data_IF_909742517113
#
_entry.id   IF_909742517113
#
_cell.length_a   1.000
_cell.length_b   1.000
_cell.length_c   1.000
_cell.angle_alpha   90.00
_cell.angle_beta   90.00
_cell.angle_gamma   90.00
#
_symmetry.space_group_name_H-M   'P 1'
#
loop_
_entity.id
_entity.type
_entity.pdbx_description
1 polymer ?
#
# COMPACT_ATOMS: atom_id res chain seq x y z
N UNK A 1 26.87 0.14 17.05
CA UNK A 1 26.93 -0.41 16.10
C UNK A 1 26.69 -0.07 14.81
N UNK A 2 27.56 -0.25 13.85
CA UNK A 2 27.50 1.10 12.77
C UNK A 2 27.10 -0.48 11.06
N UNK A 3 27.13 0.44 10.03
CA UNK A 3 27.04 -0.52 9.16
C UNK A 3 28.55 -0.87 8.45
N UNK A 4 28.86 -1.83 8.38
CA UNK A 4 30.15 -2.29 7.93
C UNK A 4 30.67 -1.35 6.87
N UNK A 5 31.81 -1.00 6.34
CA UNK A 5 32.58 -0.69 6.15
C UNK A 5 32.62 -1.18 4.39
N UNK A 6 32.23 -0.07 3.55
CA UNK A 6 32.33 -0.86 1.94
C UNK A 6 31.03 -1.65 2.07
N UNK A 7 30.01 -1.14 2.49
CA UNK A 7 28.22 -1.62 2.38
C UNK A 7 27.89 -0.81 1.49
N UNK A 8 27.14 -1.34 0.41
CA UNK A 8 26.53 -0.81 -0.67
C UNK A 8 25.09 -0.60 -0.52
N UNK A 9 24.32 0.19 -1.50
CA UNK A 9 22.70 0.42 -1.46
C UNK A 9 22.69 0.22 -3.27
N UNK A 10 21.88 -0.24 -3.75
CA UNK A 10 20.91 0.11 -4.99
C UNK A 10 19.53 -0.01 -4.89
N UNK A 11 19.21 1.10 -5.64
CA UNK A 11 17.82 1.56 -5.87
C UNK A 11 17.46 1.33 -7.23
N UNK A 12 16.12 0.28 -7.17
CA UNK A 12 15.70 -0.13 -8.56
C UNK A 12 14.76 1.64 -9.42
N UNK A 13 15.24 1.54 -10.28
CA UNK A 13 14.20 2.48 -11.31
C UNK A 13 13.24 1.20 -12.23
N UNK A 14 11.99 1.72 -11.99
CA UNK A 14 10.74 0.92 -12.46
C UNK A 14 10.85 1.65 -13.50
N UNK A 15 11.07 2.64 -14.28
CA UNK A 15 11.06 3.31 -15.18
C UNK A 15 12.09 2.89 -16.32
N UNK A 16 13.06 2.92 -15.87
CA UNK A 16 14.68 2.32 -16.79
C UNK A 16 13.92 0.72 -16.77
N UNK A 17 13.58 -0.29 -15.95
CA UNK A 17 13.89 -1.03 -15.11
C UNK A 17 15.64 -1.33 -15.39
N UNK A 18 16.27 -1.01 -14.03
CA UNK A 18 17.53 -0.82 -13.76
C UNK A 18 18.03 -0.13 -12.61
N UNK A 19 19.10 -0.79 -12.05
CA UNK A 19 19.80 -0.81 -10.81
C UNK A 19 20.30 0.65 -11.36
N UNK A 20 20.13 1.58 -10.50
CA UNK A 20 21.07 3.07 -10.76
C UNK A 20 22.51 3.02 -10.13
N UNK A 21 23.15 3.67 -10.08
CA UNK A 21 24.59 3.61 -9.06
C UNK A 21 24.22 3.55 -8.01
N UNK A 22 25.18 2.52 -7.19
CA UNK A 22 25.03 2.25 -5.98
C UNK A 22 25.61 3.63 -5.03
N UNK A 23 25.37 3.86 -3.70
CA UNK A 23 26.04 4.28 -2.70
C UNK A 23 26.64 3.65 -2.11
N UNK A 24 27.98 4.01 -1.72
CA UNK A 24 29.44 3.25 -0.76
C UNK A 24 29.09 3.69 0.60
N UNK A 25 29.00 2.59 1.75
CA UNK A 25 29.56 3.36 2.76
C UNK A 25 30.96 3.62 3.32
N UNK A 26 31.69 4.53 3.68
CA UNK A 26 32.88 4.15 4.09
C UNK A 26 33.00 5.04 5.60
N UNK A 27 34.20 3.75 6.27
CA UNK A 27 33.79 4.64 7.67
C UNK A 27 35.15 5.89 8.11
N UNK A 28 34.05 6.65 8.73
CA UNK A 28 34.83 8.31 9.41
C UNK A 28 33.87 9.14 7.62
N UNK A 29 33.73 8.75 6.31
CA UNK A 29 33.14 9.45 5.77
C UNK A 29 31.37 9.50 5.23
N UNK A 30 31.22 8.50 5.82
CA UNK A 30 29.79 8.03 5.56
C UNK A 30 29.35 7.22 4.17
N UNK A 31 28.06 7.51 4.04
CA UNK A 31 27.35 7.49 2.25
C UNK A 31 28.24 8.17 1.44
N UNK A 32 28.76 7.62 0.33
CA UNK A 32 29.03 8.54 -0.77
C UNK A 32 28.32 9.32 -1.53
N UNK A 33 27.31 9.10 -1.23
CA UNK A 33 25.72 9.80 -2.09
C UNK A 33 24.74 9.73 -1.02
N UNK A 34 23.95 10.41 -0.71
CA UNK A 34 22.64 10.71 0.14
C UNK A 34 21.83 10.25 -1.15
N UNK A 35 20.88 9.35 -0.35
CA UNK A 35 19.94 8.31 -1.48
C UNK A 35 18.40 8.59 -0.41
N UNK A 36 17.32 8.96 -1.18
CA UNK A 36 16.26 9.20 -0.35
C UNK A 36 15.53 8.03 -0.61
N UNK A 37 15.21 7.34 0.77
CA UNK A 37 14.65 5.95 0.58
C UNK A 37 12.98 6.22 1.14
N UNK A 38 12.39 6.64 0.11
CA UNK A 38 10.66 6.64 0.78
C UNK A 38 10.02 5.13 1.45
N UNK A 39 9.25 5.30 2.73
CA UNK A 39 8.77 4.57 3.14
C UNK A 39 7.76 3.63 2.40
N UNK A 40 7.94 2.31 2.36
CA UNK A 40 7.26 1.25 1.10
C UNK A 40 8.79 0.96 0.12
N UNK A 41 9.18 1.85 -0.47
CA UNK A 41 10.48 1.65 -1.42
C UNK A 41 10.96 0.08 -1.18
N UNK A 42 11.42 -0.86 -1.75
CA UNK A 42 12.43 -1.81 -2.08
C UNK A 42 13.96 -0.96 -2.41
N UNK A 43 15.10 -2.10 -1.37
CA UNK A 43 16.29 -1.74 -1.97
C UNK A 43 17.28 -2.85 -1.65
N UNK A 44 18.43 -2.78 -2.78
CA UNK A 44 19.44 -4.05 -2.10
C UNK A 44 20.50 -3.50 -1.40
N UNK A 45 20.73 -4.62 -0.13
CA UNK A 45 21.73 -3.84 0.70
C UNK A 45 22.68 -5.12 0.24
N UNK A 46 24.30 -4.42 0.31
CA UNK A 46 25.31 -5.60 -0.01
C UNK A 46 25.85 -5.28 1.18
N UNK A 47 26.01 -6.19 2.02
CA UNK A 47 27.50 -6.14 3.72
C UNK A 47 28.24 -7.20 3.35
N UNK A 48 29.83 -6.40 3.18
CA UNK A 48 30.73 -7.25 3.51
C UNK A 48 30.76 -8.33 4.02
N UNK A 49 30.22 -8.38 5.54
CA UNK A 49 30.27 -9.42 6.81
C UNK A 49 28.89 -9.42 7.24
N UNK A 50 28.92 -10.46 7.74
CA UNK A 50 27.11 -10.77 8.39
C UNK A 50 27.13 -9.42 9.34
N UNK A 51 25.78 -9.07 9.21
CA UNK A 51 25.53 -8.21 9.78
C UNK A 51 23.58 -8.14 10.71
N UNK A 52 23.34 -7.39 11.59
CA UNK A 52 22.05 -7.11 12.43
C UNK A 52 21.26 -5.82 11.30
N UNK A 53 20.94 -5.67 10.62
CA UNK A 53 19.83 -4.87 10.31
C UNK A 53 18.46 -4.78 11.41
N UNK A 54 18.70 -3.58 11.83
CA UNK A 54 17.27 -2.98 12.71
C UNK A 54 16.52 -2.12 11.58
N UNK A 55 15.44 -1.95 11.87
CA UNK A 55 14.97 -0.76 11.72
C UNK A 55 14.31 0.13 12.52
N UNK A 56 14.75 1.63 12.76
CA UNK A 56 14.36 2.07 13.89
C UNK A 56 13.81 3.16 13.43
N UNK A 57 12.72 3.82 13.87
CA UNK A 57 11.61 4.53 13.51
C UNK A 57 10.30 4.72 13.52
N UNK A 58 9.77 5.95 13.84
CA UNK A 58 8.18 5.65 13.62
C UNK A 58 7.72 5.59 12.36
N UNK A 59 6.61 4.66 12.71
CA UNK A 59 5.40 3.94 12.01
C UNK A 59 4.52 4.73 11.56
N UNK A 60 4.48 5.19 10.16
CA UNK A 60 3.56 6.13 9.67
C UNK A 60 1.73 4.90 10.15
N UNK A 61 0.89 6.15 10.81
CA UNK A 61 -0.48 5.89 10.93
C UNK A 61 -1.11 6.23 9.78
N UNK A 62 -2.34 5.59 9.77
CA UNK A 62 -3.72 6.05 8.64
C UNK A 62 -3.41 5.65 7.25
N UNK A 63 -3.98 6.12 6.17
CA UNK A 63 -3.76 5.83 4.90
C UNK A 63 -2.17 5.64 4.54
N UNK A 64 -1.39 4.72 4.06
CA UNK A 64 -0.37 4.44 3.69
C UNK A 64 -0.77 4.14 2.34
N UNK A 65 0.46 4.59 1.09
CA UNK A 65 0.04 4.10 -0.25
C UNK A 65 1.44 3.71 -0.57
N UNK A 66 1.50 2.69 -1.33
CA UNK A 66 3.10 2.35 -1.92
C UNK A 66 2.81 2.24 -3.89
N UNK A 67 3.46 3.02 -4.62
CA UNK A 67 3.40 2.68 -6.14
C UNK A 67 3.93 1.11 -6.75
N UNK A 68 3.12 0.94 -7.51
CA UNK A 68 3.92 -0.79 -8.18
C UNK A 68 3.41 -0.15 -9.39
N UNK A 69 4.49 -0.22 -10.18
CA UNK A 69 4.30 -0.19 -12.06
C UNK A 69 3.42 -1.09 -12.46
N UNK A 70 2.80 -1.25 -12.59
CA UNK A 70 2.34 -1.94 -13.73
C UNK A 70 3.04 -2.10 -15.29
N UNK A 71 1.78 -2.48 -16.36
CA UNK A 71 2.53 -3.17 -17.88
C UNK A 71 3.75 -3.77 -18.04
N UNK A 72 3.36 -5.04 -16.47
CA UNK A 72 4.59 -5.79 -16.44
C UNK A 72 6.02 -5.22 -16.30
N UNK A 73 6.09 -4.58 -15.73
CA UNK A 73 7.44 -3.43 -15.36
C UNK A 73 7.21 -4.22 -13.96
N UNK A 74 8.65 -4.66 -13.49
CA UNK A 74 9.36 -5.06 -12.41
C UNK A 74 9.29 -3.44 -11.38
N UNK A 75 8.57 -4.00 -10.40
CA UNK A 75 9.07 -2.76 -9.13
C UNK A 75 9.76 -3.72 -7.93
N UNK A 76 10.41 -2.81 -7.24
CA UNK A 76 10.76 -3.44 -6.27
C UNK A 76 10.54 -2.89 -4.52
N UNK A 77 9.45 -3.47 -4.33
CA UNK A 77 8.70 -3.17 -3.13
C UNK A 77 8.69 -3.49 -1.68
N UNK A 78 8.82 -2.95 -0.93
CA UNK A 78 8.24 -3.37 0.79
C UNK A 78 7.04 -2.44 1.20
N UNK A 79 7.11 -3.86 2.58
CA UNK A 79 5.91 -3.08 2.83
C UNK A 79 6.22 -1.76 4.30
N UNK A 80 5.17 -1.02 3.70
CA UNK A 80 4.90 0.38 4.38
C UNK A 80 5.35 0.49 5.85
N UNK A 81 4.29 -0.73 6.77
CA UNK A 81 4.59 -1.08 7.71
C UNK A 81 5.63 -2.07 8.32
N UNK A 82 6.46 -2.16 9.24
CA UNK A 82 7.45 -2.80 9.43
C UNK A 82 6.84 -4.02 9.90
N UNK A 83 6.38 -5.16 9.66
CA UNK A 83 4.93 -6.05 9.85
C UNK A 83 5.40 -7.36 8.84
N UNK A 84 5.62 -8.38 9.83
CA UNK A 84 6.42 -9.47 9.08
C UNK A 84 4.59 -10.51 9.13
N UNK A 85 4.32 -10.47 7.69
CA UNK A 85 2.78 -11.47 7.26
C UNK A 85 3.38 -11.24 5.64
N UNK A 86 1.79 -12.72 5.61
CA UNK A 86 1.87 -13.05 4.59
C UNK A 86 1.33 -11.72 3.25
N UNK A 87 1.81 -11.35 1.88
CA UNK A 87 0.91 -10.58 0.86
C UNK A 87 -0.69 -10.02 1.20
N UNK A 88 -1.56 -11.21 1.74
CA UNK A 88 -2.90 -10.99 1.74
C UNK A 88 -3.68 -10.48 3.22
N UNK A 89 -2.59 -10.49 3.97
CA UNK A 89 -2.52 -9.93 5.61
C UNK A 89 -2.06 -8.66 5.11
N UNK A 90 -1.37 -8.29 4.60
CA UNK A 90 -0.51 -6.77 4.37
C UNK A 90 -0.76 -6.39 3.42
N UNK A 91 -2.61 -6.41 3.00
CA UNK A 91 -3.32 -5.85 2.08
C UNK A 91 -3.20 -5.87 0.56
N UNK A 92 -2.14 -6.35 0.19
CA UNK A 92 -1.74 -6.13 -1.18
C UNK A 92 -2.58 -6.86 -2.08
N UNK A 93 -2.71 -5.37 -3.29
CA UNK A 93 -3.98 -5.88 -3.96
C UNK A 93 -3.10 -6.91 -5.00
N UNK A 94 -3.38 -8.13 -5.01
CA UNK A 94 -2.93 -9.31 -6.31
C UNK A 94 -3.85 -8.96 -7.26
N UNK A 95 -3.39 -9.06 -8.18
CA UNK A 95 -3.80 -8.80 -9.45
C UNK A 95 -3.32 -9.76 -10.62
N UNK A 96 -4.86 -11.01 -11.63
CA UNK A 96 -4.37 -12.16 -12.30
C UNK A 96 -3.13 -11.81 -13.22
N UNK A 97 -2.33 -13.15 -12.88
CA UNK A 97 -0.86 -13.37 -13.58
C UNK A 97 0.24 -12.44 -12.87
N UNK A 98 -0.07 -11.55 -11.80
CA UNK A 98 0.92 -10.59 -11.30
C UNK A 98 2.11 -12.13 -10.32
N UNK A 99 3.19 -11.35 -10.74
CA UNK A 99 4.03 -12.60 -10.28
C UNK A 99 5.24 -11.85 -9.16
N UNK A 100 5.50 -12.25 -8.19
CA UNK A 100 6.47 -12.16 -7.05
C UNK A 100 7.71 -12.74 -6.91
N UNK A 101 8.83 -12.17 -7.02
CA UNK A 101 10.11 -12.98 -6.51
C UNK A 101 10.43 -12.08 -5.13
N UNK A 102 10.53 -13.54 -4.58
CA UNK A 102 11.56 -13.38 -3.13
C UNK A 102 13.47 -13.50 -2.78
N UNK A 103 13.84 -12.65 -2.34
CA UNK A 103 15.09 -13.10 -1.83
C UNK A 103 15.61 -14.24 -1.10
N UNK A 104 15.71 -15.22 -1.52
CA UNK A 104 16.55 -15.87 -1.04
C UNK A 104 18.16 -15.80 0.21
N UNK A 105 17.72 -15.23 1.07
CA UNK A 105 19.40 -14.90 1.61
C UNK A 105 20.38 -15.82 2.20
N UNK A 106 19.75 -17.21 2.33
CA UNK A 106 20.25 -18.81 2.25
C UNK A 106 21.36 -18.65 1.11
N UNK A 107 20.35 -19.02 0.04
CA UNK A 107 21.30 -19.17 -1.13
C UNK A 107 21.40 -18.16 -2.10
N UNK A 108 21.56 -17.00 -1.51
CA UNK A 108 22.13 -15.75 -2.48
C UNK A 108 21.47 -15.71 -3.49
N UNK A 109 19.94 -16.50 -3.93
CA UNK A 109 19.25 -16.54 -5.21
C UNK A 109 17.86 -16.17 -4.92
N UNK A 110 17.25 -15.50 -5.80
CA UNK A 110 15.92 -15.51 -5.86
C UNK A 110 14.87 -16.72 -6.22
N UNK A 111 13.76 -16.90 -5.49
CA UNK A 111 13.06 -17.83 -4.92
C UNK A 111 12.55 -18.36 -6.59
N UNK A 112 11.89 -19.63 -6.43
CA UNK A 112 10.79 -19.40 -7.74
C UNK A 112 9.65 -18.80 -7.59
N UNK A 113 9.09 -18.07 -8.95
CA UNK A 113 8.00 -17.14 -8.65
C UNK A 113 6.67 -17.44 -8.37
N UNK A 114 6.18 -16.49 -7.36
CA UNK A 114 5.10 -16.61 -7.03
C UNK A 114 3.76 -16.08 -7.58
N UNK A 115 2.90 -16.94 -8.04
CA UNK A 115 1.67 -15.78 -9.31
C UNK A 115 0.26 -15.84 -8.61
N UNK A 116 0.06 -14.89 -8.48
CA UNK A 116 -1.10 -14.47 -8.38
C UNK A 116 -2.73 -15.15 -9.44
N UNK A 117 -3.48 -16.03 -9.18
CA UNK A 117 -4.79 -16.17 -9.77
C UNK A 117 -5.94 -15.26 -8.87
N UNK A 118 -6.84 -14.90 -10.09
CA UNK A 118 -7.92 -14.25 -9.44
C UNK A 118 -8.93 -15.01 -9.23
N UNK A 119 -9.56 -15.53 -8.21
CA UNK A 119 -10.53 -15.79 -7.65
C UNK A 119 -9.99 -17.26 -6.62
N UNK A 120 -8.81 -17.26 -6.89
CA UNK A 120 -7.78 -18.49 -6.12
C UNK A 120 -6.57 -18.32 -5.29
N UNK A 121 -6.09 -16.73 -5.67
CA UNK A 121 -5.22 -16.19 -4.65
C UNK A 121 -3.78 -16.72 -4.80
N UNK A 122 -2.75 -16.50 -4.14
CA UNK A 122 -1.35 -16.52 -4.92
C UNK A 122 -1.28 -18.18 -4.33
N UNK A 123 -0.56 -18.40 -5.69
CA UNK A 123 0.34 -20.32 -5.88
C UNK A 123 1.62 -20.19 -5.59
N UNK A 124 2.30 -21.12 -5.79
CA UNK A 124 3.73 -20.99 -5.50
C UNK A 124 4.30 -20.60 -3.78
N UNK A 125 3.47 -19.82 -2.90
CA UNK A 125 3.98 -20.08 -1.51
C UNK A 125 2.86 -20.68 -0.74
N UNK A 126 3.39 -20.18 0.82
CA UNK A 126 2.55 -21.28 1.97
C UNK A 126 1.41 -21.10 2.16
N UNK A 127 0.48 -21.08 1.25
CA UNK A 127 -1.19 -21.10 1.11
C UNK A 127 -1.44 -19.84 0.07
N UNK A 128 -2.92 -19.92 -0.10
CA UNK A 128 -3.25 -19.35 -0.63
C UNK A 128 -3.37 -17.50 -0.49
N UNK A 129 -2.93 -17.23 0.64
CA UNK A 129 -2.31 -15.97 1.41
C UNK A 129 -1.37 -14.96 0.85
N UNK A 130 -0.27 -15.96 -0.67
CA UNK A 130 0.51 -15.39 -0.62
C UNK A 130 1.71 -15.56 0.24
N UNK A 131 2.88 -14.97 -0.06
CA UNK A 131 4.28 -16.00 0.81
C UNK A 131 4.04 -14.53 2.20
N UNK A 132 5.05 -15.17 2.76
CA UNK A 132 4.85 -14.16 4.70
C UNK A 132 6.33 -13.48 4.07
N UNK A 133 6.23 -11.84 4.06
CA UNK A 133 7.50 -10.78 3.57
C UNK A 133 7.78 -10.76 5.16
N UNK A 134 8.73 -10.93 5.29
CA UNK A 134 9.57 -10.75 6.83
C UNK A 134 9.84 -9.05 6.89
N UNK A 135 10.00 -8.60 8.14
CA UNK A 135 9.94 -7.43 8.47
C UNK A 135 11.59 -6.83 7.67
N UNK A 136 11.20 -5.43 7.51
CA UNK A 136 12.58 -5.45 6.42
C UNK A 136 13.19 -5.42 5.50
N UNK A 137 12.19 -6.50 4.90
CA UNK A 137 12.29 -7.10 3.75
C UNK A 137 11.99 -6.47 2.14
N UNK A 138 12.45 -6.46 1.12
CA UNK A 138 11.90 -6.23 -0.30
C UNK A 138 11.65 -7.17 -0.77
N UNK A 139 10.64 -7.25 -2.00
CA UNK A 139 10.17 -7.88 -2.72
C UNK A 139 10.31 -7.55 -4.62
N UNK A 140 10.57 -7.98 -5.56
CA UNK A 140 10.31 -7.64 -6.84
C UNK A 140 8.80 -8.57 -7.04
N UNK A 141 8.27 -7.35 -7.48
CA UNK A 141 6.66 -7.69 -8.03
C UNK A 141 6.44 -7.33 -10.00
N UNK A 142 5.97 -8.29 -10.32
CA UNK A 142 5.54 -7.23 -11.69
C UNK A 142 4.24 -7.89 -11.73
N UNK A 143 3.77 -6.75 -12.36
CA UNK A 143 2.11 -6.96 -12.49
C UNK A 143 1.92 -6.74 -13.61
N UNK A 144 0.78 -7.68 -14.49
CA UNK A 144 0.30 -7.44 -15.61
C UNK A 144 -0.60 -6.15 -16.22
N UNK A 145 -1.10 -5.66 -15.13
CA UNK A 145 -2.28 -4.46 -15.38
C UNK A 145 -1.98 -3.63 -14.91
N UNK A 146 -2.77 -2.31 -15.46
CA UNK A 146 -1.97 -0.92 -14.92
C UNK A 146 -1.59 -1.04 -13.81
N UNK A 147 -1.23 0.26 -13.68
CA UNK A 147 -0.08 1.11 -12.86
C UNK A 147 -0.87 0.83 -11.38
N UNK A 148 -0.64 0.53 -10.34
CA UNK A 148 -1.64 0.64 -9.17
C UNK A 148 -0.94 1.13 -7.95
N UNK A 149 -1.61 1.27 -6.89
CA UNK A 149 -1.24 1.99 -5.23
C UNK A 149 -1.98 0.79 -4.65
N UNK A 150 -0.16 0.23 -4.02
CA UNK A 150 -0.79 -0.98 -2.79
C UNK A 150 -1.26 0.08 -1.54
N UNK A 151 -2.64 0.14 -0.30
CA UNK A 151 -2.65 0.91 0.12
C UNK A 151 -3.40 0.33 1.11
N UNK A 152 -2.81 0.57 2.37
CA UNK A 152 -3.04 0.36 3.73
C UNK A 152 -3.66 0.83 4.73
N UNK A 153 -4.34 0.77 5.52
CA UNK A 153 -5.19 1.50 6.75
C UNK A 153 -4.35 1.06 7.70
N UNK A 154 -3.84 1.94 8.20
CA UNK A 154 -2.96 1.48 9.75
C UNK A 154 -3.29 2.04 10.91
N UNK A 155 -3.27 1.52 12.45
CA UNK A 155 -3.32 2.04 13.61
C UNK A 155 -2.00 1.27 14.57
N UNK A 156 -1.59 1.93 15.40
CA UNK A 156 -1.07 1.23 15.96
C UNK A 156 -1.97 0.62 17.79
N UNK A 157 -2.72 1.73 17.89
CA UNK A 157 -3.97 1.28 18.58
C UNK A 157 -4.81 0.45 18.06
N UNK A 158 -5.02 -0.65 17.53
CA UNK A 158 -6.18 -1.25 16.79
C UNK A 158 -7.02 -0.82 18.51
N UNK A 159 -7.97 0.56 18.10
CA UNK A 159 -9.14 0.76 18.67
C UNK A 159 -10.02 -0.84 18.19
N UNK A 160 -10.09 -1.43 19.29
CA UNK A 160 -11.05 -2.60 18.75
C UNK A 160 -12.26 -1.50 18.31
N UNK A 161 -12.74 -1.66 16.99
CA UNK A 161 -13.68 -1.29 16.56
C UNK A 161 -15.15 -2.04 16.96
N UNK A 162 -15.21 -1.92 18.48
CA UNK A 162 -16.68 -2.27 19.10
C UNK A 162 -17.22 -1.00 19.70
N UNK A 163 -16.83 0.20 18.66
CA UNK A 163 -17.98 1.11 18.32
C UNK A 163 -19.31 0.23 17.78
N UNK A 164 -20.34 -0.01 18.68
CA UNK A 164 -21.63 -0.15 18.45
C UNK A 164 -22.24 0.71 17.74
N UNK A 165 -21.98 0.78 16.20
CA UNK A 165 -23.53 1.48 15.47
C UNK A 165 -24.10 0.16 15.41
N UNK A 166 -25.46 0.54 15.98
CA UNK A 166 -26.58 -0.41 15.42
C UNK A 166 -27.12 -0.01 14.00
N UNK A 167 -27.15 -1.25 13.41
CA UNK A 167 -27.98 -0.92 11.90
C UNK A 167 -26.46 -1.51 10.84
N UNK A 168 -26.86 -2.52 10.40
CA UNK A 168 -26.22 -3.28 8.99
C UNK A 168 -26.29 -2.94 8.02
N UNK A 169 -25.75 -1.29 7.70
CA UNK A 169 -25.97 -0.96 6.98
C UNK A 169 -24.82 -0.73 5.74
N UNK A 170 -24.54 -1.38 4.65
CA UNK A 170 -23.10 -2.00 4.09
C UNK A 170 -22.87 -0.88 3.37
N UNK A 171 -21.36 -0.84 3.26
CA UNK A 171 -20.80 0.60 2.85
C UNK A 171 -20.86 0.08 1.57
N UNK A 172 -20.65 1.22 0.99
CA UNK A 172 -20.59 1.24 -0.63
C UNK A 172 -18.93 2.32 -1.12
N UNK A 173 -18.64 1.08 -2.29
CA UNK A 173 -17.40 1.73 -2.69
C UNK A 173 -17.27 3.30 -3.16
N UNK A 174 -16.43 3.81 -2.97
CA UNK A 174 -16.37 5.13 -3.70
C UNK A 174 -14.98 4.87 -4.94
N UNK A 175 -15.45 5.04 -6.27
CA UNK A 175 -14.65 4.78 -7.31
C UNK A 175 -13.70 5.38 -7.82
N UNK A 176 -14.15 6.56 -7.63
CA UNK A 176 -12.94 7.98 -7.94
C UNK A 176 -13.78 9.21 -7.21
N UNK A 177 -12.78 10.16 -6.61
CA UNK A 177 -12.83 11.36 -5.99
C UNK A 177 -12.62 12.87 -6.77
N UNK A 178 -13.10 13.29 -7.40
CA UNK A 178 -12.68 14.49 -8.17
C UNK A 178 -12.55 16.18 -7.18
N UNK A 179 -12.00 16.91 -7.17
CA UNK A 179 -12.35 17.74 -6.61
C UNK A 179 -11.91 18.87 -7.71
N UNK A 180 -12.83 20.21 -7.83
CA UNK A 180 -12.66 21.00 -8.88
C UNK A 180 -13.53 22.17 -8.20
N UNK A 181 -13.09 23.52 -8.44
CA UNK A 181 -13.55 24.81 -7.86
C UNK A 181 -14.64 25.30 -6.41
N UNK A 182 -13.80 24.64 -5.79
CA UNK A 182 -14.62 24.31 -4.33
C UNK A 182 -15.38 23.25 -4.11
N UNK A 183 -16.00 22.54 -5.25
CA UNK A 183 -16.99 21.04 -5.13
C UNK A 183 -16.09 20.24 -5.09
N UNK A 184 -16.53 18.95 -4.78
CA UNK A 184 -16.17 17.41 -4.93
C UNK A 184 -16.80 16.38 -5.29
N UNK A 185 -17.04 15.24 -5.97
CA UNK A 185 -17.39 14.80 -7.30
C UNK A 185 -16.89 13.27 -6.80
N UNK A 186 -17.91 12.53 -5.84
CA UNK A 186 -17.53 11.18 -6.01
C UNK A 186 -18.81 10.26 -7.12
N UNK A 187 -17.66 9.35 -7.84
CA UNK A 187 -18.48 8.64 -8.32
C UNK A 187 -18.89 7.11 -7.50
N UNK A 188 -19.94 6.71 -7.02
CA UNK A 188 -20.51 5.47 -5.93
C UNK A 188 -21.25 4.58 -7.17
N UNK A 189 -20.36 3.32 -7.76
CA UNK A 189 -21.39 2.61 -8.02
C UNK A 189 -22.68 1.63 -7.28
N UNK A 190 -24.06 2.35 -7.55
CA UNK A 190 -25.19 2.41 -7.21
C UNK A 190 -25.97 1.21 -8.05
N UNK A 191 -26.63 -0.07 -7.41
CA UNK A 191 -27.54 -0.54 -8.62
C UNK A 191 -28.68 0.28 -8.40
N UNK A 192 -29.23 0.24 -9.59
CA UNK A 192 -30.63 0.72 -9.81
C UNK A 192 -31.56 0.52 -9.00
N UNK A 193 -32.09 1.61 -8.49
CA UNK A 193 -33.45 1.86 -7.62
C UNK A 193 -33.04 1.52 -6.00
N UNK A 194 -31.07 1.20 -5.94
CA UNK A 194 -30.73 1.74 -4.47
C UNK A 194 -30.51 3.02 -3.72
N UNK A 195 -30.71 3.07 -2.79
CA UNK A 195 -30.47 4.62 -1.93
C UNK A 195 -29.42 4.51 -1.13
N UNK A 196 -28.58 5.64 -1.04
CA UNK A 196 -27.30 5.84 -0.12
C UNK A 196 -27.28 7.22 0.39
N UNK A 197 -26.78 7.31 1.57
CA UNK A 197 -26.29 8.73 2.09
C UNK A 197 -24.79 8.63 2.22
N UNK A 198 -24.41 10.11 2.09
CA UNK A 198 -23.22 10.29 1.92
C UNK A 198 -23.06 11.21 2.70
N UNK A 199 -21.64 10.75 3.87
CA UNK A 199 -21.37 10.93 5.15
C UNK A 199 -19.80 11.94 4.78
N UNK A 200 -19.16 12.66 5.95
CA UNK A 200 -18.39 13.90 5.66
C UNK A 200 -17.42 13.63 6.97
N UNK A 201 -16.24 13.53 7.27
CA UNK A 201 -15.54 14.09 8.55
C UNK A 201 -14.05 14.40 8.00
N UNK A 202 -13.78 15.45 8.81
CA UNK A 202 -12.88 16.57 8.83
C UNK A 202 -11.44 15.83 9.77
N UNK A 203 -11.66 14.88 10.35
CA UNK A 203 -11.28 13.97 11.26
C UNK A 203 -10.77 11.98 11.23
N UNK A 204 -11.36 11.89 10.07
CA UNK A 204 -11.75 10.53 9.92
C UNK A 204 -12.79 9.78 11.06
N UNK A 205 -12.78 10.58 12.07
CA UNK A 205 -13.30 9.59 13.35
C UNK A 205 -14.99 10.45 13.35
N UNK A 206 -15.02 11.59 13.43
CA UNK A 206 -16.54 12.22 13.46
C UNK A 206 -17.19 11.99 12.62
N UNK A 207 -18.02 11.21 11.86
CA UNK A 207 -19.12 11.52 10.82
C UNK A 207 -20.21 11.73 10.97
N UNK A 208 -20.34 13.02 9.77
CA UNK A 208 -21.68 13.73 9.66
C UNK A 208 -22.63 13.24 8.50
N UNK A 209 -23.66 12.91 8.27
CA UNK A 209 -24.11 12.57 7.16
C UNK A 209 -24.52 14.15 6.36
N UNK A 210 -24.16 14.45 5.22
CA UNK A 210 -23.96 15.27 4.42
C UNK A 210 -24.53 15.09 3.18
N UNK A 211 -25.16 14.19 3.08
CA UNK A 211 -26.51 14.14 1.75
C UNK A 211 -26.87 12.78 2.12
N UNK A 212 -28.41 12.51 2.01
CA UNK A 212 -29.29 11.53 2.39
C UNK A 212 -30.00 10.94 1.29
N UNK A 213 -30.62 9.80 0.88
CA UNK A 213 -31.23 8.97 -0.11
C UNK A 213 -31.06 9.74 -1.77
N UNK A 214 -29.78 9.52 -1.79
CA UNK A 214 -29.10 9.30 -2.67
C UNK A 214 -29.17 8.50 -3.93
N UNK A 215 -29.73 8.46 -5.11
CA UNK A 215 -30.20 7.39 -5.86
C UNK A 215 -29.07 7.69 -7.07
N UNK A 216 -28.13 8.62 -7.73
CA UNK A 216 -27.10 8.47 -8.47
C UNK A 216 -25.52 8.24 -8.37
N UNK A 217 -25.18 7.90 -9.43
CA UNK A 217 -24.26 6.93 -9.64
C UNK A 217 -22.69 7.95 -9.23
N UNK A 218 -23.22 9.33 -9.27
CA UNK A 218 -22.39 10.26 -9.20
C UNK A 218 -23.11 11.12 -8.27
N UNK A 219 -22.50 11.81 -7.27
CA UNK A 219 -22.69 12.31 -5.67
C UNK A 219 -21.46 13.74 -5.98
N UNK A 220 -22.05 15.58 -6.32
CA UNK A 220 -21.68 16.06 -6.16
C UNK A 220 -21.91 17.02 -4.70
N UNK A 221 -21.19 18.14 -4.44
CA UNK A 221 -21.35 18.47 -3.73
C UNK A 221 -20.23 19.73 -2.67
N UNK A 222 -20.41 20.61 -2.22
CA UNK A 222 -19.16 21.35 -1.49
C UNK A 222 -18.16 20.89 -0.68
N UNK A 223 -17.11 21.22 -1.26
CA UNK A 223 -15.98 20.34 -0.51
C UNK A 223 -15.42 20.54 0.88
N UNK A 224 -16.08 20.21 1.70
CA UNK A 224 -16.05 20.63 3.07
C UNK A 224 -14.70 20.81 3.76
N UNK A 225 -13.71 19.88 3.32
CA UNK A 225 -12.37 19.55 4.14
C UNK A 225 -11.80 20.75 4.43
N UNK A 226 -11.60 22.10 4.04
CA UNK A 226 -10.64 22.94 4.03
C UNK A 226 -9.14 22.71 3.43
N UNK A 227 -8.40 22.15 4.32
CA UNK A 227 -7.36 21.35 2.83
C UNK A 227 -7.43 19.72 3.25
N UNK A 228 -7.79 19.11 4.06
CA UNK A 228 -8.19 18.05 4.02
C UNK A 228 -9.54 17.23 4.44
N UNK A 229 -10.10 16.07 4.01
CA UNK A 229 -11.04 15.41 4.70
C UNK A 229 -11.12 13.96 4.21
N UNK A 230 -12.61 13.34 4.42
CA UNK A 230 -12.94 11.74 4.31
C UNK A 230 -14.56 11.83 3.77
N UNK A 231 -14.40 10.81 3.06
CA UNK A 231 -15.74 10.78 2.64
C UNK A 231 -16.49 9.35 2.75
N UNK A 232 -17.35 8.70 2.90
CA UNK A 232 -18.53 7.65 2.85
C UNK A 232 -19.14 7.75 2.03
N UNK A 233 -19.65 6.47 1.69
CA UNK A 233 -21.23 6.15 1.28
C UNK A 233 -22.12 5.00 1.99
N UNK A 234 -22.56 5.23 2.64
CA UNK A 234 -23.61 3.92 3.47
C UNK A 234 -24.97 3.97 2.41
N UNK A 235 -25.27 2.84 1.94
CA UNK A 235 -26.56 2.11 1.18
C UNK A 235 -27.58 2.72 2.68
N UNK A 236 -28.85 3.02 1.91
CA UNK A 236 -29.61 3.91 3.07
C UNK A 236 -31.06 2.38 2.52
N UNK A 237 -31.74 2.28 3.55
CA UNK A 237 -33.06 1.33 3.76
C UNK A 237 -33.67 3.05 3.55
N UNK A 238 -34.83 2.06 2.59
CA UNK A 238 -36.02 3.75 2.35
C UNK A 238 -36.91 3.74 3.88
#
# INVERSE_FOLDING_TARGET
>A
MGIPDRSKVWLWDAETQSFGAPTTFSTGSGWSTDIQLSVGRGFVLKVPSPSLITFIGVVPEGLLTNFVAGNNKLSLVGSIVPQSASLSVLQYPGTDKEIVYLWNSTNQLFKDSITYFAGYGWSGGSGSNGPVIPSAHSFFVQRPGPDANWIRDFSLFATLFSGALAQSVAELSISSTSISNGSVELQIPVAKGGFYNVLFSSDGTTWTAIATNQTGTVWTGPFRGGVRGYYRALKSEK
#
